data_IF_180708086028
#
_entry.id   IF_180708086028
#
_cell.length_a   1.000
_cell.length_b   1.000
_cell.length_c   1.000
_cell.angle_alpha   90.00
_cell.angle_beta   90.00
_cell.angle_gamma   90.00
#
_symmetry.space_group_name_H-M   'P 1'
#
loop_
_entity.id
_entity.type
_entity.pdbx_description
1 polymer ?
#
# COMPACT_ATOMS: atom_id res chain seq x y z
N UNK A 1 37.51 20.78 -33.33
CA UNK A 1 36.98 22.25 -33.18
C UNK A 1 36.05 22.47 -34.51
N UNK A 2 34.49 22.67 -34.09
CA UNK A 2 33.99 23.29 -35.26
C UNK A 2 32.77 25.04 -33.99
N UNK A 3 32.46 25.83 -34.68
CA UNK A 3 32.07 26.83 -33.86
C UNK A 3 30.81 27.18 -33.73
N UNK A 4 30.09 27.87 -32.98
CA UNK A 4 28.48 28.72 -33.02
C UNK A 4 27.44 28.35 -34.10
N UNK A 5 26.53 28.56 -32.98
CA UNK A 5 25.54 29.80 -32.76
C UNK A 5 24.92 29.92 -32.01
N UNK A 6 24.18 30.80 -31.81
CA UNK A 6 23.39 31.20 -30.70
C UNK A 6 22.40 32.08 -31.09
N UNK A 7 20.90 31.65 -30.68
CA UNK A 7 20.00 32.20 -31.06
C UNK A 7 18.79 31.59 -29.78
N UNK A 8 17.93 31.99 -29.45
CA UNK A 8 17.30 33.46 -29.74
C UNK A 8 15.97 32.99 -28.07
N UNK A 9 16.10 33.61 -27.03
CA UNK A 9 14.97 33.88 -26.10
C UNK A 9 14.14 34.78 -25.69
N UNK A 10 13.27 34.72 -26.95
CA UNK A 10 12.19 35.90 -26.93
C UNK A 10 10.66 35.43 -27.59
N UNK A 11 10.01 35.78 -26.57
CA UNK A 11 8.59 36.25 -26.84
C UNK A 11 7.16 35.54 -27.51
N UNK A 12 6.24 34.98 -26.85
CA UNK A 12 5.23 35.34 -26.70
C UNK A 12 3.79 34.70 -26.37
N UNK A 13 3.20 34.64 -24.83
CA UNK A 13 2.33 34.38 -24.74
C UNK A 13 0.98 35.63 -25.06
N UNK A 14 0.01 34.71 -25.31
CA UNK A 14 -0.88 35.28 -25.80
C UNK A 14 -2.02 35.28 -24.66
N UNK A 15 -2.28 36.10 -23.97
CA UNK A 15 -3.35 36.87 -23.02
C UNK A 15 -4.85 36.37 -23.08
N UNK A 16 -4.95 36.31 -22.50
CA UNK A 16 -7.03 36.07 -21.89
C UNK A 16 -8.01 36.88 -22.69
N UNK A 17 -8.88 36.40 -23.08
CA UNK A 17 -10.17 37.21 -21.97
C UNK A 17 -11.63 36.59 -21.65
N UNK A 18 -11.18 36.72 -20.72
CA UNK A 18 -12.80 36.56 -19.77
C UNK A 18 -14.27 36.32 -20.69
N UNK A 19 -15.33 35.45 -20.59
CA UNK A 19 -16.37 35.57 -20.39
C UNK A 19 -17.14 34.21 -19.66
N UNK A 20 -18.20 34.79 -18.58
CA UNK A 20 -18.93 34.37 -18.03
C UNK A 20 -20.20 34.63 -17.59
N UNK A 21 -21.61 34.55 -17.39
CA UNK A 21 -22.10 33.10 -17.14
C UNK A 21 -23.39 33.04 -18.34
N UNK A 22 -24.04 31.66 -17.65
CA UNK A 22 -25.77 32.26 -17.30
C UNK A 22 -26.24 30.47 -17.82
N UNK A 23 -27.55 30.52 -17.13
CA UNK A 23 -28.76 29.49 -17.01
C UNK A 23 -28.71 28.86 -18.05
N UNK A 24 -28.95 27.24 -17.52
CA UNK A 24 -30.35 26.19 -17.27
C UNK A 24 -31.37 26.53 -18.54
N UNK A 25 -31.94 25.75 -18.93
CA UNK A 25 -33.31 25.40 -18.97
C UNK A 25 -33.88 23.66 -19.06
N UNK A 26 -34.61 23.46 -18.45
CA UNK A 26 -35.13 21.93 -18.05
C UNK A 26 -35.95 21.23 -18.59
N UNK A 27 -36.52 20.06 -18.41
CA UNK A 27 -37.83 19.23 -19.07
C UNK A 27 -37.26 18.65 -20.40
N UNK A 28 -37.42 17.61 -21.11
CA UNK A 28 -39.10 16.63 -19.91
C UNK A 28 -38.69 15.32 -20.85
N UNK A 29 -39.38 14.53 -19.49
CA UNK A 29 -39.64 13.01 -19.48
C UNK A 29 -39.34 12.08 -21.07
N UNK A 30 -39.21 11.33 -20.80
CA UNK A 30 -40.48 10.00 -20.80
C UNK A 30 -39.25 8.72 -20.17
N UNK A 31 -40.57 7.81 -19.11
CA UNK A 31 -39.92 6.55 -18.98
C UNK A 31 -40.34 5.34 -19.97
N UNK A 32 -39.70 4.04 -19.82
CA UNK A 32 -40.89 3.02 -19.99
C UNK A 32 -40.13 2.14 -18.82
N UNK A 33 -41.29 0.91 -18.40
CA UNK A 33 -41.24 0.08 -17.14
C UNK A 33 -39.96 -0.93 -16.94
N UNK A 34 -39.88 -1.45 -15.77
CA UNK A 34 -38.82 -2.49 -15.22
C UNK A 34 -39.49 -3.44 -15.69
N UNK A 35 -38.12 -4.40 -16.32
CA UNK A 35 -37.98 -5.88 -16.70
C UNK A 35 -36.72 -6.62 -16.25
N UNK A 36 -36.98 -7.34 -15.92
CA UNK A 36 -35.38 -8.84 -16.01
C UNK A 36 -34.76 -8.23 -14.19
N UNK A 37 -35.42 -8.80 -13.52
CA UNK A 37 -34.96 -9.10 -11.91
C UNK A 37 -33.73 -10.53 -12.65
N UNK A 38 -32.54 -9.88 -12.72
CA UNK A 38 -31.27 -10.77 -12.95
C UNK A 38 -30.81 -11.11 -11.65
N UNK A 39 -31.16 -11.78 -11.00
CA UNK A 39 -30.50 -12.66 -9.96
C UNK A 39 -28.85 -12.74 -9.99
N UNK A 40 -28.15 -11.15 -9.73
CA UNK A 40 -27.01 -11.39 -9.48
C UNK A 40 -26.51 -12.62 -8.31
N UNK A 41 -25.99 -13.64 -8.76
CA UNK A 41 -25.48 -14.56 -7.63
C UNK A 41 -24.78 -14.23 -6.41
N UNK A 42 -25.60 -14.12 -4.71
CA UNK A 42 -24.13 -13.73 -3.90
C UNK A 42 -23.48 -13.91 -3.98
N UNK A 43 -22.32 -13.49 -4.71
CA UNK A 43 -20.96 -13.55 -4.56
C UNK A 43 -20.98 -13.50 -3.13
N UNK A 44 -20.24 -13.91 -2.16
CA UNK A 44 -20.57 -13.73 -0.79
C UNK A 44 -19.19 -12.85 -0.63
N UNK A 45 -19.64 -11.42 0.13
CA UNK A 45 -18.92 -10.21 -0.26
C UNK A 45 -18.39 -10.98 1.36
N UNK A 46 -17.34 -11.13 1.83
CA UNK A 46 -16.29 -11.41 2.78
C UNK A 46 -15.90 -10.42 3.18
N UNK A 47 -17.30 -9.57 4.15
CA UNK A 47 -16.66 -8.42 5.27
C UNK A 47 -16.10 -8.63 6.25
N UNK A 48 -14.79 -8.72 5.68
CA UNK A 48 -13.96 -9.44 6.80
C UNK A 48 -13.72 -7.80 7.96
N UNK A 49 -14.82 -8.38 9.19
CA UNK A 49 -15.07 -6.92 9.84
C UNK A 49 -13.98 -6.51 10.74
N UNK A 50 -14.00 -5.11 10.72
CA UNK A 50 -12.49 -4.64 11.45
C UNK A 50 -12.36 -5.80 13.02
N UNK A 51 -12.97 -6.18 13.57
CA UNK A 51 -12.96 -6.58 15.06
C UNK A 51 -12.66 -8.34 14.78
N UNK A 52 -13.03 -9.04 12.97
CA UNK A 52 -11.80 -10.05 12.98
C UNK A 52 -11.13 -9.49 12.20
N UNK A 53 -10.18 -8.75 11.84
CA UNK A 53 -8.78 -8.24 11.45
C UNK A 53 -7.99 -8.25 12.86
N UNK A 54 -8.73 -7.72 13.95
CA UNK A 54 -7.96 -7.52 15.59
C UNK A 54 -7.44 -8.88 15.98
N UNK A 55 -9.19 -9.72 15.78
CA UNK A 55 -8.68 -10.99 16.43
C UNK A 55 -7.69 -11.58 15.73
N UNK A 56 -7.83 -11.98 14.52
CA UNK A 56 -6.97 -12.73 13.55
C UNK A 56 -5.16 -11.80 14.04
N UNK A 57 -5.38 -10.40 14.39
CA UNK A 57 -4.07 -9.73 14.86
C UNK A 57 -3.59 -10.32 16.33
N UNK A 58 -4.35 -10.81 17.20
CA UNK A 58 -3.97 -10.97 18.43
C UNK A 58 -3.80 -12.05 18.22
N UNK A 59 -4.53 -13.56 17.86
CA UNK A 59 -3.79 -14.67 17.91
C UNK A 59 -2.82 -15.10 16.74
N UNK A 60 -2.40 -13.91 15.85
CA UNK A 60 -1.12 -13.56 14.95
C UNK A 60 0.21 -13.13 15.79
N UNK A 61 -0.37 -12.86 16.77
CA UNK A 61 1.25 -12.71 17.76
C UNK A 61 1.46 -13.74 19.03
N UNK A 62 0.43 -14.56 19.65
CA UNK A 62 0.22 -15.40 20.61
C UNK A 62 1.13 -15.96 20.90
N UNK A 63 1.72 -15.94 19.65
CA UNK A 63 3.11 -17.28 19.64
C UNK A 63 4.34 -16.81 20.10
N UNK A 64 4.27 -15.02 20.42
CA UNK A 64 5.25 -13.54 20.66
C UNK A 64 4.60 -13.11 21.96
N UNK A 65 3.84 -13.65 22.35
CA UNK A 65 3.05 -12.90 23.48
C UNK A 65 3.03 -14.18 24.23
N UNK A 66 3.15 -15.56 24.06
CA UNK A 66 3.71 -16.57 25.29
C UNK A 66 5.06 -16.86 25.62
N UNK A 67 5.50 -16.27 24.30
CA UNK A 67 7.40 -17.02 24.88
C UNK A 67 7.97 -15.87 25.87
N UNK A 68 9.38 -16.53 26.50
CA UNK A 68 9.96 -16.19 27.80
C UNK A 68 10.46 -15.07 26.77
N UNK A 69 10.66 -14.43 26.24
CA UNK A 69 11.58 -13.41 25.47
C UNK A 69 10.94 -12.01 26.60
N UNK A 70 12.61 -11.35 26.52
CA UNK A 70 12.38 -9.63 26.70
C UNK A 70 10.95 -9.50 26.22
N UNK A 71 10.21 -8.22 26.40
CA UNK A 71 9.53 -7.03 25.83
C UNK A 71 10.14 -6.91 24.33
N UNK A 72 11.03 -5.57 24.99
CA UNK A 72 11.53 -5.52 23.82
C UNK A 72 12.00 -6.07 22.56
N UNK A 73 12.27 -7.80 22.93
CA UNK A 73 12.28 -8.71 21.46
C UNK A 73 11.18 -8.92 21.10
N UNK A 74 9.75 -9.11 22.04
CA UNK A 74 8.65 -9.48 21.57
C UNK A 74 7.75 -8.12 20.76
N UNK A 75 8.12 -6.51 21.00
CA UNK A 75 7.92 -5.53 20.35
C UNK A 75 8.25 -5.48 19.22
N UNK A 76 9.32 -6.18 18.89
CA UNK A 76 10.43 -6.30 17.87
C UNK A 76 10.27 -7.14 16.45
N UNK A 77 9.87 -8.10 17.44
CA UNK A 77 9.36 -9.70 16.73
C UNK A 77 7.96 -9.31 15.90
N UNK A 78 6.83 -8.42 16.91
CA UNK A 78 5.97 -8.08 16.63
C UNK A 78 5.73 -6.73 15.38
N UNK A 79 6.87 -5.82 15.26
CA UNK A 79 7.05 -5.28 14.53
C UNK A 79 7.49 -5.77 13.03
N UNK A 80 8.29 -6.68 12.98
CA UNK A 80 8.67 -7.48 11.70
C UNK A 80 8.10 -7.56 11.48
N UNK A 81 6.79 -9.00 11.88
CA UNK A 81 5.54 -9.55 11.37
C UNK A 81 4.37 -8.72 11.08
N UNK A 82 4.10 -7.15 11.20
CA UNK A 82 3.50 -6.16 10.85
C UNK A 82 4.25 -5.70 9.50
N UNK A 83 5.58 -5.43 9.55
CA UNK A 83 6.34 -5.08 8.18
C UNK A 83 6.31 -5.81 7.23
N UNK A 84 6.41 -7.27 7.47
CA UNK A 84 6.07 -8.56 6.63
C UNK A 84 4.68 -8.65 6.07
N UNK A 85 3.41 -8.38 6.93
CA UNK A 85 1.93 -7.74 6.22
C UNK A 85 2.16 -6.57 5.44
N UNK A 86 2.64 -5.72 5.69
CA UNK A 86 2.50 -4.27 4.60
C UNK A 86 3.42 -4.58 3.45
N UNK A 87 4.37 -5.24 3.23
CA UNK A 87 5.01 -5.64 2.24
C UNK A 87 4.12 -6.24 1.25
N UNK A 88 3.25 -7.47 1.94
CA UNK A 88 2.87 -8.44 1.24
C UNK A 88 1.79 -7.84 0.75
N UNK A 89 0.84 -6.85 1.55
CA UNK A 89 -0.29 -5.80 1.35
C UNK A 89 -0.23 -5.13 -0.16
N UNK A 90 1.26 -4.57 0.16
CA UNK A 90 1.79 -3.64 -1.25
C UNK A 90 2.06 -4.60 -2.33
N UNK A 91 2.86 -5.58 -2.12
CA UNK A 91 2.99 -6.12 -3.12
C UNK A 91 1.58 -6.39 -4.01
N UNK A 92 0.79 -6.80 -3.63
CA UNK A 92 -0.34 -7.38 -3.82
C UNK A 92 -0.92 -6.37 -4.26
N UNK A 93 -1.20 -4.54 -3.98
CA UNK A 93 -1.30 -3.64 -4.48
C UNK A 93 -0.34 -3.60 -5.67
N UNK A 94 1.00 -3.54 -5.89
CA UNK A 94 1.38 -2.88 -6.96
C UNK A 94 0.77 -4.14 -8.09
N UNK A 95 0.74 -5.39 -7.68
CA UNK A 95 0.02 -6.59 -9.02
C UNK A 95 -1.32 -5.76 -9.29
N UNK A 96 -2.29 -5.53 -8.64
CA UNK A 96 -3.51 -4.90 -8.77
C UNK A 96 -3.15 -3.47 -9.46
N UNK A 97 -2.52 -2.31 -9.16
CA UNK A 97 -2.47 -1.33 -10.30
C UNK A 97 -1.39 -1.78 -11.53
N UNK A 98 -0.74 -2.64 -11.39
CA UNK A 98 -0.54 -3.03 -12.79
C UNK A 98 -1.49 -3.52 -13.42
N UNK A 99 -2.49 -4.38 -13.14
CA UNK A 99 -3.70 -5.09 -14.02
C UNK A 99 -4.33 -3.86 -14.51
N UNK A 100 -4.99 -2.92 -13.11
CA UNK A 100 -5.11 -1.64 -13.74
C UNK A 100 -5.56 -1.27 -14.70
N UNK A 101 -6.72 -1.31 -15.93
CA UNK A 101 -6.60 -0.96 -17.34
C UNK A 101 -7.31 0.48 -17.18
N UNK A 102 -8.17 0.56 -16.14
CA UNK A 102 -9.08 1.79 -16.41
C UNK A 102 -7.99 3.69 -16.26
N UNK A 103 -6.82 3.64 -16.00
CA UNK A 103 -5.71 4.25 -15.57
C UNK A 103 -5.08 4.36 -16.81
N UNK A 104 -4.86 5.45 -17.08
CA UNK A 104 -3.52 5.60 -18.40
C UNK A 104 -2.22 5.11 -18.17
N UNK A 105 -1.51 4.77 -18.82
CA UNK A 105 -0.21 4.27 -18.94
C UNK A 105 1.05 5.46 -17.94
N UNK A 106 0.31 6.14 -18.08
CA UNK A 106 1.41 7.67 -17.26
C UNK A 106 1.10 7.52 -15.90
N UNK A 107 -0.39 7.55 -15.82
CA UNK A 107 -0.90 8.04 -14.04
C UNK A 107 -0.58 6.11 -13.05
N UNK A 108 -0.71 4.95 -14.44
CA UNK A 108 -0.11 3.67 -13.47
C UNK A 108 1.40 3.80 -13.52
N UNK A 109 2.24 3.85 -13.98
CA UNK A 109 3.57 3.82 -13.90
C UNK A 109 3.40 5.02 -12.95
N UNK A 110 3.05 6.09 -12.51
CA UNK A 110 3.74 6.88 -11.59
C UNK A 110 3.02 6.13 -10.33
N UNK A 111 1.72 5.51 -10.45
CA UNK A 111 1.12 5.05 -8.84
C UNK A 111 2.47 4.08 -8.65
N UNK A 112 2.54 3.03 -9.67
CA UNK A 112 3.35 1.97 -9.61
C UNK A 112 4.58 2.30 -9.07
N UNK A 113 5.23 3.09 -9.44
CA UNK A 113 6.61 4.43 -9.10
C UNK A 113 6.33 4.53 -7.43
N UNK A 114 5.34 5.31 -6.86
CA UNK A 114 5.58 5.56 -5.66
C UNK A 114 4.89 4.41 -4.18
N UNK A 115 4.26 3.23 -5.25
CA UNK A 115 4.43 1.48 -4.51
C UNK A 115 5.40 1.49 -4.37
N UNK A 116 6.38 0.91 -5.33
CA UNK A 116 7.46 0.38 -5.21
C UNK A 116 8.70 1.30 -4.45
N UNK A 117 8.51 2.91 -4.46
CA UNK A 117 9.48 3.28 -3.68
C UNK A 117 8.94 3.05 -1.93
N UNK A 118 7.87 3.00 -1.93
CA UNK A 118 7.00 2.38 -0.54
C UNK A 118 7.29 1.34 0.11
N UNK A 119 7.81 0.41 -1.04
CA UNK A 119 8.03 -1.00 -0.87
C UNK A 119 9.63 -1.35 -0.73
N UNK A 120 10.35 -0.66 -1.04
CA UNK A 120 11.69 -0.29 -0.64
C UNK A 120 12.04 0.76 0.79
N UNK A 121 11.27 1.46 1.25
CA UNK A 121 11.13 1.90 2.47
C UNK A 121 10.74 0.96 3.32
N UNK A 122 9.46 0.25 3.54
CA UNK A 122 9.12 -0.65 4.32
C UNK A 122 10.08 -1.98 4.46
N UNK A 123 10.68 -2.55 3.06
CA UNK A 123 12.00 -3.56 3.14
C UNK A 123 13.03 -3.00 4.01
N UNK A 124 13.66 -1.47 3.98
CA UNK A 124 14.82 -1.11 4.61
C UNK A 124 14.21 -1.26 6.14
N UNK A 125 13.34 -0.97 6.18
CA UNK A 125 12.42 -0.63 7.83
C UNK A 125 12.44 -2.36 8.08
N UNK A 126 12.13 -3.25 7.75
CA UNK A 126 12.25 -4.71 8.13
C UNK A 126 13.63 -5.23 8.57
N UNK A 127 14.79 -4.41 7.55
CA UNK A 127 16.41 -5.38 7.60
C UNK A 127 16.95 -4.15 8.64
N UNK A 128 16.45 -3.23 8.99
CA UNK A 128 16.54 -2.21 10.06
C UNK A 128 16.11 -3.38 11.64
N UNK A 129 14.80 -3.12 11.32
CA UNK A 129 14.45 -4.28 12.79
C UNK A 129 14.80 -5.40 12.76
N UNK A 130 15.43 -6.61 11.96
CA UNK A 130 16.08 -7.52 11.61
C UNK A 130 17.43 -7.27 12.75
N UNK A 131 18.02 -6.42 12.31
CA UNK A 131 19.62 -6.15 12.23
C UNK A 131 19.04 -5.28 13.96
N UNK A 132 18.30 -4.88 14.69
CA UNK A 132 18.18 -4.80 15.77
C UNK A 132 17.89 -5.79 17.05
N UNK A 133 16.95 -6.73 15.95
CA UNK A 133 16.34 -7.49 16.81
C UNK A 133 18.24 -9.23 17.30
N UNK A 134 18.59 -9.13 15.95
CA UNK A 134 20.25 -9.82 15.95
C UNK A 134 21.14 -8.89 16.90
N UNK A 135 21.07 -7.67 17.48
CA UNK A 135 22.36 -7.25 18.19
C UNK A 135 21.01 -7.16 19.67
N UNK A 136 19.83 -7.19 19.76
CA UNK A 136 18.94 -7.60 21.36
C UNK A 136 19.25 -9.22 21.61
N UNK A 137 18.87 -10.14 20.35
CA UNK A 137 19.57 -11.07 20.81
C UNK A 137 20.89 -11.72 21.02
N UNK A 138 21.73 -10.78 20.80
CA UNK A 138 23.46 -11.42 21.36
C UNK A 138 23.37 -11.03 22.66
N UNK A 139 23.05 -10.31 23.40
CA UNK A 139 22.65 -10.47 24.57
C UNK A 139 21.89 -10.83 25.71
N UNK A 140 21.53 -11.85 24.64
CA UNK A 140 20.33 -12.86 25.54
C UNK A 140 20.81 -14.56 25.12
N UNK A 141 20.18 -16.08 26.12
CA UNK A 141 20.73 -16.74 26.04
C UNK A 141 20.44 -17.50 24.86
N UNK A 142 21.35 -18.68 24.41
CA UNK A 142 21.31 -19.04 23.03
C UNK A 142 19.67 -19.66 22.75
N UNK A 143 18.69 -19.82 23.67
CA UNK A 143 17.50 -20.80 23.83
C UNK A 143 16.54 -19.53 23.14
N UNK A 144 16.55 -18.68 24.35
CA UNK A 144 16.17 -17.25 23.74
C UNK A 144 16.49 -16.48 22.13
N UNK A 145 17.20 -16.60 21.54
CA UNK A 145 18.05 -16.73 20.08
C UNK A 145 17.53 -17.31 19.39
N UNK A 146 17.35 -18.99 19.67
CA UNK A 146 16.61 -19.83 18.91
C UNK A 146 15.31 -20.09 18.99
N UNK A 147 14.56 -19.38 20.00
CA UNK A 147 13.42 -19.06 20.16
C UNK A 147 12.81 -18.27 19.21
N UNK A 148 13.11 -16.94 19.36
CA UNK A 148 12.77 -15.61 18.58
C UNK A 148 13.48 -16.20 17.15
N UNK A 149 14.04 -16.93 16.73
CA UNK A 149 14.38 -17.26 15.13
C UNK A 149 13.86 -17.98 14.57
N UNK A 150 12.93 -19.04 15.27
CA UNK A 150 11.68 -19.60 15.30
C UNK A 150 10.41 -19.09 15.32
N UNK A 151 10.31 -18.01 15.97
CA UNK A 151 9.04 -17.03 15.67
C UNK A 151 9.21 -15.74 14.56
N UNK A 152 9.98 -15.87 14.87
CA UNK A 152 10.78 -14.64 13.64
C UNK A 152 10.42 -15.02 12.02
N UNK A 153 10.58 -16.40 11.46
CA UNK A 153 10.17 -17.41 10.36
C UNK A 153 9.18 -17.86 10.33
N UNK A 154 8.19 -17.76 11.17
CA UNK A 154 6.63 -17.55 11.08
C UNK A 154 5.87 -16.31 10.28
#
# INVERSE_FOLDING_TARGET
>A
MSVIAANNPAIRLPIVPDTKPAAVVDEKAEAPAPAAETKAVEGVAVKISSAGFQAAKADSNKDIDDSNLKDSIKQLLKMIRELKKQIADKMAEIAAASADNSLTPEARQARVGNLQASLAALQSGLTMAQMQLGKALKDEPADAQMQAMSLASK
#
